data_IF_619650036183
#
_entry.id   IF_619650036183
#
_cell.length_a   1.000
_cell.length_b   1.000
_cell.length_c   1.000
_cell.angle_alpha   90.00
_cell.angle_beta   90.00
_cell.angle_gamma   90.00
#
_symmetry.space_group_name_H-M   'P 1'
#
loop_
_entity.id
_entity.type
_entity.pdbx_description
1 polymer ?
#
# COMPACT_ATOMS: atom_id res chain seq x y z
N UNK A 1 -18.11 -1.10 -18.08
CA UNK A 1 -17.55 -2.38 -17.60
C UNK A 1 -16.18 -2.93 -18.64
N UNK A 2 -15.99 -1.83 -19.60
CA UNK A 2 -14.91 -2.43 -20.24
C UNK A 2 -14.22 -1.64 -19.20
N UNK A 3 -13.70 -0.14 -19.00
CA UNK A 3 -12.77 0.30 -17.78
C UNK A 3 -12.57 -0.51 -16.47
N UNK A 4 -14.17 -1.44 -16.05
CA UNK A 4 -13.49 -2.34 -14.56
C UNK A 4 -12.17 -3.56 -15.45
N UNK A 5 -12.93 -4.24 -16.77
CA UNK A 5 -11.94 -5.23 -16.91
C UNK A 5 -10.53 -4.78 -17.02
N UNK A 6 -10.34 -3.55 -17.62
CA UNK A 6 -9.37 -2.82 -18.21
C UNK A 6 -8.58 -2.76 -16.55
N UNK A 7 -9.27 -2.57 -15.78
CA UNK A 7 -8.52 -2.23 -14.24
C UNK A 7 -7.85 -3.40 -13.40
N UNK A 8 -8.57 -4.69 -14.01
CA UNK A 8 -8.55 -6.13 -12.89
C UNK A 8 -7.06 -6.42 -14.14
N UNK A 9 -7.19 -6.29 -15.55
CA UNK A 9 -6.05 -6.64 -16.03
C UNK A 9 -4.61 -5.84 -15.98
N UNK A 10 -5.00 -4.64 -15.88
CA UNK A 10 -3.61 -3.48 -15.42
C UNK A 10 -2.89 -4.15 -14.20
N UNK A 11 -4.37 -4.10 -13.35
CA UNK A 11 -3.26 -4.86 -12.09
C UNK A 11 -3.26 -5.96 -11.66
N UNK A 12 -3.61 -6.39 -12.29
CA UNK A 12 -2.97 -7.90 -12.23
C UNK A 12 -1.68 -8.46 -12.78
N UNK A 13 -1.60 -7.49 -14.14
CA UNK A 13 0.06 -7.67 -14.69
C UNK A 13 1.19 -7.06 -13.70
N UNK A 14 0.45 -5.74 -13.03
CA UNK A 14 1.68 -5.35 -12.03
C UNK A 14 1.97 -6.01 -10.85
N UNK A 15 0.89 -6.54 -10.65
CA UNK A 15 1.35 -7.24 -9.26
C UNK A 15 2.32 -8.69 -9.82
N UNK A 16 1.91 -9.49 -11.18
CA UNK A 16 2.63 -10.31 -11.45
C UNK A 16 4.11 -10.11 -11.31
N UNK A 17 4.23 -8.70 -12.16
CA UNK A 17 5.62 -8.53 -12.70
C UNK A 17 6.50 -8.13 -11.35
N UNK A 18 6.04 -7.54 -10.77
CA UNK A 18 6.60 -7.16 -9.14
C UNK A 18 7.30 -9.13 -9.02
N UNK A 19 6.12 -9.45 -8.89
CA UNK A 19 6.49 -11.09 -7.90
C UNK A 19 7.65 -11.27 -8.51
N UNK A 20 7.83 -11.50 -9.91
CA UNK A 20 8.57 -12.27 -10.94
C UNK A 20 9.96 -11.49 -10.79
N UNK A 21 9.87 -10.10 -10.41
CA UNK A 21 11.46 -9.40 -10.74
C UNK A 21 11.83 -9.46 -9.08
N UNK A 22 10.93 -9.65 -8.08
CA UNK A 22 11.37 -10.00 -7.14
C UNK A 22 12.66 -11.28 -6.45
N UNK A 23 11.63 -12.00 -7.27
CA UNK A 23 12.48 -13.55 -7.56
C UNK A 23 13.78 -13.11 -8.09
N UNK A 24 14.37 -12.35 -8.76
CA UNK A 24 15.27 -12.42 -9.51
C UNK A 24 16.44 -11.33 -8.96
N UNK A 25 15.78 -10.23 -8.29
CA UNK A 25 16.74 -9.69 -7.36
C UNK A 25 15.92 -8.48 -6.31
N UNK A 26 16.65 -8.97 -5.39
CA UNK A 26 15.69 -8.41 -3.84
C UNK A 26 15.61 -7.00 -3.95
N UNK A 27 16.95 -6.33 -4.46
CA UNK A 27 16.79 -4.64 -4.83
C UNK A 27 16.06 -4.18 -5.16
N UNK A 28 15.88 -4.71 -6.31
CA UNK A 28 15.05 -4.19 -7.84
C UNK A 28 13.38 -4.75 -7.71
N UNK A 29 13.23 -5.82 -6.77
CA UNK A 29 11.59 -6.51 -6.25
C UNK A 29 11.38 -5.10 -5.17
N UNK A 30 11.98 -5.00 -4.66
CA UNK A 30 11.49 -3.96 -3.18
C UNK A 30 11.78 -2.53 -3.57
N UNK A 31 12.59 -2.13 -4.61
CA UNK A 31 12.32 -0.66 -5.55
C UNK A 31 11.38 -0.31 -6.13
N UNK A 32 10.99 -1.04 -6.79
CA UNK A 32 9.59 -1.56 -7.48
C UNK A 32 8.52 -1.52 -6.19
N UNK A 33 7.97 -3.00 -5.47
CA UNK A 33 7.10 -2.77 -4.74
C UNK A 33 7.13 -1.84 -3.83
N UNK A 34 8.08 -0.73 -3.06
CA UNK A 34 8.21 0.06 -2.76
C UNK A 34 7.29 1.75 -3.71
N UNK A 35 7.54 1.52 -4.82
CA UNK A 35 6.48 3.34 -5.87
C UNK A 35 4.91 2.38 -5.67
N UNK A 36 4.54 3.73 -5.89
CA UNK A 36 3.27 3.45 -5.68
C UNK A 36 2.61 3.26 -6.81
N UNK A 37 2.25 2.04 -7.16
CA UNK A 37 2.18 1.64 -8.26
C UNK A 37 0.22 1.75 -8.53
N UNK A 38 -0.05 0.90 -6.98
CA UNK A 38 -1.98 0.86 -7.84
C UNK A 38 -2.05 2.40 -6.88
N UNK A 39 -1.43 3.04 -6.35
CA UNK A 39 -1.86 4.44 -6.46
C UNK A 39 -1.69 5.02 -7.55
N UNK A 40 -0.88 5.50 -8.26
CA UNK A 40 -0.66 5.79 -9.58
C UNK A 40 -1.57 5.52 -10.60
N UNK A 41 -1.77 4.28 -10.63
CA UNK A 41 -2.96 3.77 -11.79
C UNK A 41 -4.32 4.12 -11.36
N UNK A 42 -4.43 4.05 -9.84
CA UNK A 42 -6.29 4.82 -9.07
C UNK A 42 -6.23 6.15 -9.54
N UNK A 43 -4.52 7.06 -9.52
CA UNK A 43 -4.75 8.38 -9.88
C UNK A 43 -5.34 8.58 -10.81
N UNK A 44 -4.45 7.62 -12.41
CA UNK A 44 -4.88 7.84 -13.70
C UNK A 44 -6.45 7.12 -14.00
N UNK A 45 -6.80 6.54 -13.43
CA UNK A 45 -8.05 6.39 -13.45
C UNK A 45 -9.36 6.81 -12.71
N UNK A 46 -8.92 7.96 -11.75
CA UNK A 46 -9.75 8.81 -11.27
C UNK A 46 -9.93 9.89 -12.48
N UNK A 47 -8.76 10.28 -13.09
CA UNK A 47 -8.53 11.69 -13.96
C UNK A 47 -9.46 10.96 -14.86
N UNK A 48 -9.46 9.74 -16.02
CA UNK A 48 -9.76 9.33 -17.01
C UNK A 48 -11.40 9.34 -17.06
N UNK A 49 -11.89 9.07 -15.54
CA UNK A 49 -12.93 8.63 -15.66
C UNK A 49 -13.39 10.58 -15.12
N UNK A 50 -12.86 11.28 -15.47
CA UNK A 50 -13.40 12.35 -14.96
C UNK A 50 -13.79 12.99 -13.77
N UNK A 51 -13.24 12.74 -12.68
CA UNK A 51 -13.38 12.73 -11.31
C UNK A 51 -12.81 14.47 -10.79
N UNK A 52 -13.41 14.77 -10.24
CA UNK A 52 -12.88 16.42 -9.59
C UNK A 52 -11.46 16.35 -8.92
N UNK A 53 -10.67 17.40 -9.36
CA UNK A 53 -9.62 17.45 -9.23
C UNK A 53 -9.19 17.04 -7.62
N UNK A 54 -10.13 17.95 -6.82
CA UNK A 54 -10.57 17.87 -5.14
C UNK A 54 -10.18 15.93 -4.93
N UNK A 55 -11.00 14.99 -5.60
CA UNK A 55 -11.13 14.32 -5.17
C UNK A 55 -9.56 13.45 -5.19
N UNK A 56 -8.79 13.62 -6.59
CA UNK A 56 -7.79 13.10 -6.41
C UNK A 56 -6.85 13.39 -5.76
N UNK A 57 -6.60 14.93 -4.93
CA UNK A 57 -6.16 15.36 -4.12
C UNK A 57 -5.80 14.59 -2.85
N UNK A 58 -7.33 14.57 -2.60
CA UNK A 58 -7.77 13.90 -1.53
C UNK A 58 -7.85 12.55 -1.31
N UNK A 59 -7.59 11.77 -2.22
CA UNK A 59 -7.05 10.33 -2.34
C UNK A 59 -5.20 10.35 -2.18
N UNK A 60 -4.61 11.74 -2.85
CA UNK A 60 -3.36 11.72 -2.00
C UNK A 60 -2.80 11.74 -1.19
N UNK A 61 -3.50 13.00 -0.30
CA UNK A 61 -3.50 12.91 0.92
C UNK A 61 -3.60 12.12 1.69
N UNK A 62 -4.61 11.38 1.90
CA UNK A 62 -5.35 10.32 2.72
C UNK A 62 -4.33 9.10 2.35
N UNK A 63 -4.07 8.63 1.70
CA UNK A 63 -2.89 7.55 0.77
C UNK A 63 -1.14 7.75 1.90
N UNK A 64 -1.16 9.19 1.74
CA UNK A 64 0.08 9.55 2.44
C UNK A 64 -0.02 9.09 4.05
N UNK A 65 -0.51 9.71 4.41
CA UNK A 65 -1.22 8.96 6.15
C UNK A 65 -1.38 8.07 6.34
N UNK A 66 -1.72 6.85 5.74
CA UNK A 66 -2.63 5.87 6.02
C UNK A 66 -0.79 4.45 5.69
N UNK A 67 -0.13 5.26 4.63
CA UNK A 67 1.09 4.57 4.11
C UNK A 67 1.93 4.59 5.72
N UNK A 68 2.29 5.75 5.97
CA UNK A 68 3.10 5.81 7.58
C UNK A 68 3.05 4.78 9.12
N UNK A 69 1.60 4.38 8.98
CA UNK A 69 1.73 3.80 9.90
C UNK A 69 1.89 2.28 9.77
N UNK A 70 2.21 2.05 8.46
CA UNK A 70 2.74 0.34 7.66
C UNK A 70 4.06 0.43 7.66
N UNK A 71 4.99 0.93 7.84
CA UNK A 71 6.48 1.42 7.68
C UNK A 71 7.13 0.74 8.75
N UNK A 72 6.79 0.46 10.19
CA UNK A 72 7.15 0.28 11.36
C UNK A 72 7.25 -1.57 10.91
N UNK A 73 5.80 -1.88 10.92
CA UNK A 73 5.72 -3.50 10.90
C UNK A 73 6.56 -4.12 9.55
N UNK A 74 6.85 -3.06 8.34
CA UNK A 74 7.31 -3.27 7.37
C UNK A 74 8.84 -4.21 7.52
N UNK A 75 9.64 -3.01 8.27
CA UNK A 75 10.41 -2.73 9.11
C UNK A 75 10.95 -3.91 10.12
N UNK A 76 9.73 -4.45 10.64
CA UNK A 76 10.44 -5.93 11.54
C UNK A 76 10.03 -6.91 10.94
N UNK A 77 9.50 -6.83 9.71
CA UNK A 77 9.41 -8.07 9.11
C UNK A 77 10.34 -8.93 8.91
N UNK A 78 11.41 -8.64 8.26
CA UNK A 78 12.70 -9.17 8.32
C UNK A 78 13.47 -10.11 9.56
N UNK A 79 13.42 -9.09 10.52
CA UNK A 79 13.60 -10.01 11.79
C UNK A 79 13.07 -10.76 12.32
N UNK A 80 11.86 -10.84 12.24
CA UNK A 80 10.44 -11.99 12.71
C UNK A 80 10.62 -13.39 11.80
N UNK A 81 11.05 -12.84 10.39
CA UNK A 81 10.84 -14.19 9.51
C UNK A 81 11.69 -15.29 9.88
N UNK A 82 12.76 -15.08 10.45
CA UNK A 82 14.16 -16.57 10.65
C UNK A 82 13.38 -16.79 11.88
N UNK A 83 12.59 -16.18 12.77
CA UNK A 83 11.58 -16.74 14.42
C UNK A 83 10.47 -17.67 14.23
N UNK A 84 9.75 -16.72 13.19
CA UNK A 84 8.38 -17.50 13.59
C UNK A 84 8.19 -18.56 11.97
N UNK A 85 8.66 -17.72 10.67
CA UNK A 85 8.20 -18.52 9.57
C UNK A 85 7.34 -17.42 8.85
N UNK A 86 7.24 -18.15 7.45
CA UNK A 86 6.37 -16.90 6.98
C UNK A 86 5.06 -16.96 7.11
N UNK A 87 4.34 -17.70 7.25
CA UNK A 87 2.89 -17.33 7.76
C UNK A 87 2.94 -16.95 9.13
N UNK A 88 3.20 -17.22 10.03
CA UNK A 88 3.14 -16.36 11.44
C UNK A 88 3.60 -14.97 11.14
N UNK A 89 4.70 -14.89 10.90
CA UNK A 89 5.28 -13.49 10.33
C UNK A 89 4.31 -12.71 9.68
N UNK A 90 3.88 -13.27 8.28
CA UNK A 90 2.73 -12.09 7.93
C UNK A 90 1.35 -12.15 8.96
N UNK A 91 0.87 -12.77 9.57
CA UNK A 91 0.25 -13.02 10.46
C UNK A 91 0.25 -11.78 11.38
N UNK A 92 1.67 -11.63 11.02
CA UNK A 92 2.09 -10.68 13.18
C UNK A 92 1.76 -9.57 12.10
N UNK A 93 2.28 -9.92 10.92
CA UNK A 93 2.91 -8.18 10.61
C UNK A 93 1.00 -7.25 9.84
N UNK A 94 0.00 -8.48 9.29
CA UNK A 94 -1.23 -7.94 9.60
C UNK A 94 -1.98 -6.92 10.60
N UNK A 95 -1.28 -7.96 11.85
CA UNK A 95 -2.09 -7.32 13.01
C UNK A 95 -1.66 -6.33 13.91
N UNK A 96 0.28 -6.21 13.17
CA UNK A 96 0.89 -5.09 13.78
C UNK A 96 0.49 -3.76 12.83
N UNK A 97 0.32 -4.13 11.77
CA UNK A 97 -0.57 -2.74 10.45
C UNK A 97 -1.69 -2.12 10.98
N UNK A 98 -2.59 -3.42 11.80
CA UNK A 98 -3.85 -3.09 12.04
C UNK A 98 -3.89 -2.14 12.83
N UNK A 99 -2.94 -2.46 14.03
CA UNK A 99 -2.74 -2.16 15.18
C UNK A 99 -2.00 -0.57 15.49
N UNK A 100 -1.26 -0.46 14.78
CA UNK A 100 -0.37 0.76 14.09
C UNK A 100 -1.68 1.44 13.97
N UNK A 101 -2.22 1.39 12.64
CA UNK A 101 -2.51 2.23 12.18
C UNK A 101 -3.84 3.07 13.01
N UNK A 102 -4.49 1.80 14.05
CA UNK A 102 -5.55 2.55 14.97
C UNK A 102 -4.95 3.72 15.75
N UNK A 103 -3.60 3.06 16.29
CA UNK A 103 -3.15 4.39 17.16
C UNK A 103 -2.97 5.46 16.73
N UNK A 104 -1.77 5.14 15.30
CA UNK A 104 -1.70 6.46 14.59
C UNK A 104 -2.91 7.20 13.94
N UNK A 105 -4.19 6.29 13.45
CA UNK A 105 -5.39 7.39 13.72
C UNK A 105 -5.70 8.23 14.84
N UNK A 106 -5.73 7.82 15.56
CA UNK A 106 -5.89 8.29 16.96
C UNK A 106 -5.33 9.06 17.38
N UNK A 107 -3.49 8.92 17.38
CA UNK A 107 -2.55 10.64 17.71
C UNK A 107 -3.15 11.28 16.76
N UNK A 108 -3.41 11.51 15.11
CA UNK A 108 -2.91 12.23 14.74
C UNK A 108 -4.57 12.93 14.25
N UNK A 109 -5.51 11.91 15.33
CA UNK A 109 -6.57 13.12 15.26
C UNK A 109 -6.69 14.23 16.05
N UNK A 110 -5.82 14.46 16.93
CA UNK A 110 -5.08 15.47 18.02
C UNK A 110 -5.02 16.66 17.22
N UNK A 111 -4.31 16.30 16.25
CA UNK A 111 -3.68 17.60 15.18
C UNK A 111 -4.50 18.05 14.34
N UNK A 112 -5.96 17.58 14.12
CA UNK A 112 -7.15 17.79 13.20
C UNK A 112 -6.86 17.45 12.00
N UNK A 113 -6.55 16.16 11.88
CA UNK A 113 -6.30 15.34 10.65
C UNK A 113 -7.18 14.12 11.62
N UNK A 114 -8.00 13.58 10.55
CA UNK A 114 -9.05 12.75 10.70
C UNK A 114 -9.25 11.55 9.92
N UNK A 115 -8.61 10.71 10.19
CA UNK A 115 -8.11 9.25 9.28
C UNK A 115 -9.75 8.04 8.90
N UNK A 116 -10.34 8.48 10.24
CA UNK A 116 -11.50 7.48 10.73
C UNK A 116 -12.88 8.20 10.65
#
# INVERSE_FOLDING_TARGET
MAWVISKYFLTAIVVVVVSEVAKRSDKLGGLIAALPLITVLTLIWLNVENQPAEKIANHAWYTFWYVLPTLPALLAFPMLLPRFGFWLTLMIYIVATASCFGLFALCVRRFGIELL
#
